data_IF_084838468095
#
_entry.id   IF_084838468095
#
_cell.length_a   1.000
_cell.length_b   1.000
_cell.length_c   1.000
_cell.angle_alpha   90.00
_cell.angle_beta   90.00
_cell.angle_gamma   90.00
#
_symmetry.space_group_name_H-M   'P 1'
#
loop_
_entity.id
_entity.type
_entity.pdbx_description
1 polymer ?
#
# COMPACT_ATOMS: atom_id res chain seq x y z
N UNK A 1 -21.42 -8.90 -0.36
CA UNK A 1 -20.12 -7.89 -1.50
C UNK A 1 -19.00 -8.88 -1.74
N UNK A 2 -18.50 -9.25 -2.99
CA UNK A 2 -17.29 -9.26 -3.25
C UNK A 2 -16.54 -8.48 -3.01
N UNK A 3 -15.23 -8.52 -2.33
CA UNK A 3 -13.68 -8.03 -2.02
C UNK A 3 -13.31 -7.56 -3.27
N UNK A 4 -12.50 -6.51 -3.52
CA UNK A 4 -11.77 -6.35 -4.57
C UNK A 4 -10.80 -6.96 -4.23
N UNK A 5 -9.87 -7.52 -5.54
CA UNK A 5 -8.82 -7.78 -5.75
C UNK A 5 -7.55 -7.16 -4.93
N UNK A 6 -7.65 -5.87 -4.96
CA UNK A 6 -6.98 -4.85 -4.76
C UNK A 6 -7.00 -4.64 -2.88
N UNK A 7 -8.20 -4.87 -2.56
CA UNK A 7 -8.54 -5.05 -0.74
C UNK A 7 -7.87 -6.55 -0.37
N UNK A 8 -8.25 -7.03 -1.07
CA UNK A 8 -7.94 -9.01 -0.28
C UNK A 8 -6.08 -8.76 -0.34
N UNK A 9 -5.57 -7.86 -0.96
CA UNK A 9 -4.13 -7.50 -0.97
C UNK A 9 -3.36 -7.18 0.01
N UNK A 10 -4.06 -5.81 0.30
CA UNK A 10 -3.78 -5.38 1.85
C UNK A 10 -4.27 -5.94 2.69
N UNK A 11 -5.21 -6.88 2.73
CA UNK A 11 -5.81 -7.29 4.31
C UNK A 11 -4.72 -8.57 4.37
N UNK A 12 -4.07 -9.13 3.16
CA UNK A 12 -3.34 -10.23 3.65
C UNK A 12 -1.77 -9.65 3.89
N UNK A 13 -0.97 -8.49 3.41
CA UNK A 13 0.25 -7.66 3.57
C UNK A 13 0.16 -7.58 5.28
N UNK A 14 -1.43 -7.26 5.59
CA UNK A 14 -1.62 -6.71 6.85
C UNK A 14 -1.04 -7.87 7.98
N UNK A 15 -2.31 -8.83 7.53
CA UNK A 15 -2.59 -9.76 8.28
C UNK A 15 -1.07 -10.96 8.50
N UNK A 16 -0.26 -10.80 7.64
CA UNK A 16 0.70 -12.26 7.52
C UNK A 16 2.00 -11.67 7.05
N UNK A 17 2.15 -10.31 6.87
CA UNK A 17 3.42 -9.39 6.34
C UNK A 17 3.82 -8.37 7.21
N UNK A 18 5.01 -7.76 6.80
CA UNK A 18 5.57 -6.13 7.77
C UNK A 18 5.50 -5.24 6.56
N UNK A 19 4.44 -4.52 6.74
CA UNK A 19 4.16 -3.43 5.66
C UNK A 19 5.22 -2.27 5.83
N UNK A 20 5.53 -1.72 4.75
CA UNK A 20 6.98 -0.72 4.78
C UNK A 20 6.03 0.42 4.31
N UNK A 21 6.63 1.83 4.89
CA UNK A 21 5.83 2.81 4.34
C UNK A 21 7.08 3.94 4.90
N UNK A 22 7.21 5.31 3.69
CA UNK A 22 8.25 5.98 3.86
C UNK A 22 6.98 7.35 4.31
N UNK A 23 7.71 8.63 4.38
CA UNK A 23 6.78 9.54 4.53
C UNK A 23 5.83 10.32 2.88
N UNK A 24 6.80 10.11 2.10
CA UNK A 24 6.69 10.25 0.65
C UNK A 24 5.00 9.88 0.31
N UNK A 25 5.09 8.43 0.52
CA UNK A 25 4.08 7.46 0.48
C UNK A 25 2.62 7.67 1.49
N UNK A 26 3.09 7.91 2.36
CA UNK A 26 2.41 8.61 3.80
C UNK A 26 1.34 9.72 3.30
N UNK A 27 1.89 10.89 2.64
CA UNK A 27 1.43 12.19 2.09
C UNK A 27 0.87 11.54 0.64
N UNK A 28 1.00 10.38 0.19
CA UNK A 28 0.51 10.52 -1.03
C UNK A 28 -0.61 9.38 -0.35
N UNK A 29 -0.83 8.91 0.45
CA UNK A 29 -1.74 8.04 0.86
C UNK A 29 -3.11 9.16 1.42
N UNK A 30 -2.63 10.04 2.25
CA UNK A 30 -3.05 11.06 2.88
C UNK A 30 -3.96 11.84 1.53
N UNK A 31 -3.27 12.32 0.59
CA UNK A 31 -4.02 12.93 -0.89
C UNK A 31 -5.13 12.06 -1.48
N UNK A 32 -4.95 11.04 -1.72
CA UNK A 32 -5.79 9.87 -2.16
C UNK A 32 -7.21 10.11 -1.49
N UNK A 33 -6.85 9.83 0.28
CA UNK A 33 -8.09 9.58 1.29
C UNK A 33 -8.56 10.95 1.33
N UNK A 34 -7.93 11.99 1.07
CA UNK A 34 -8.86 13.50 1.34
C UNK A 34 -9.44 14.00 -0.11
N UNK A 35 -9.74 12.96 -1.37
CA UNK A 35 -10.47 13.55 -2.28
C UNK A 35 -11.31 13.09 -2.21
N UNK A 36 -12.65 14.57 -2.38
CA UNK A 36 -13.98 14.59 -2.22
C UNK A 36 -14.99 13.07 -3.01
N UNK A 37 -14.10 12.10 -3.91
CA UNK A 37 -15.10 11.34 -4.45
C UNK A 37 -15.18 10.28 -3.63
N UNK A 38 -14.43 10.22 -2.28
CA UNK A 38 -14.81 9.17 -1.25
C UNK A 38 -16.05 9.79 0.03
N UNK A 39 -16.35 10.73 -0.32
CA UNK A 39 -17.30 11.53 0.36
C UNK A 39 -18.47 10.73 0.76
N UNK A 40 -19.21 10.09 -0.05
CA UNK A 40 -20.07 9.69 -0.70
C UNK A 40 -20.16 8.01 0.28
N UNK A 41 -19.10 7.90 0.19
CA UNK A 41 -19.08 6.32 0.48
C UNK A 41 -18.40 5.98 2.22
N UNK A 42 -17.48 7.10 2.59
CA UNK A 42 -16.95 7.35 3.66
C UNK A 42 -16.80 8.20 4.30
N UNK A 43 -17.01 8.52 5.92
CA UNK A 43 -16.52 9.93 6.12
C UNK A 43 -15.36 10.28 6.66
N UNK A 44 -14.59 11.38 6.30
CA UNK A 44 -13.65 11.94 6.52
C UNK A 44 -12.68 11.50 7.69
N UNK A 45 -13.48 11.53 9.20
CA UNK A 45 -12.69 10.85 10.46
C UNK A 45 -12.52 9.34 9.78
N UNK A 46 -13.21 8.59 9.51
CA UNK A 46 -12.71 7.09 9.53
C UNK A 46 -11.90 6.95 8.22
N UNK A 47 -11.14 7.76 7.54
CA UNK A 47 -10.27 7.45 6.67
C UNK A 47 -9.56 7.78 6.96
N UNK A 48 -9.54 8.51 8.12
CA UNK A 48 -7.86 9.22 8.48
C UNK A 48 -7.56 7.79 9.63
N UNK A 49 -8.53 7.68 10.35
CA UNK A 49 -8.18 6.78 11.59
C UNK A 49 -8.04 5.52 10.57
N UNK A 50 -8.26 4.98 9.44
CA UNK A 50 -7.94 4.17 8.78
C UNK A 50 -6.13 4.14 8.43
N UNK A 51 -6.13 5.31 7.99
CA UNK A 51 -4.46 5.89 7.69
C UNK A 51 -3.45 5.60 8.70
N UNK A 52 -3.97 6.22 10.08
CA UNK A 52 -3.48 6.47 10.93
C UNK A 52 -3.16 4.68 11.71
N UNK A 53 -4.12 4.12 11.36
CA UNK A 53 -3.90 2.35 11.93
C UNK A 53 -2.86 1.67 10.91
N UNK A 54 -3.27 2.18 10.04
CA UNK A 54 -1.73 1.61 8.80
C UNK A 54 -0.51 2.15 9.41
N UNK A 55 -0.43 3.50 9.08
CA UNK A 55 1.02 3.70 9.61
C UNK A 55 1.41 3.24 11.29
N UNK A 56 0.53 2.96 11.94
CA UNK A 56 0.61 2.00 13.50
C UNK A 56 1.29 0.69 13.12
N UNK A 57 0.55 0.27 12.43
CA UNK A 57 0.96 -1.07 11.67
C UNK A 57 2.23 -1.66 11.05
N UNK A 58 2.79 -0.68 10.44
CA UNK A 58 4.05 -0.33 8.96
C UNK A 58 5.22 0.22 9.87
N UNK A 59 6.32 -0.74 9.28
CA UNK A 59 7.47 -0.42 9.63
C UNK A 59 7.84 0.96 8.91
N UNK A 60 8.42 2.06 9.42
CA UNK A 60 8.37 3.31 8.89
C UNK A 60 10.25 2.68 8.27
N UNK A 61 10.58 3.36 7.18
CA UNK A 61 11.80 3.47 6.23
C UNK A 61 12.37 4.89 6.13
N UNK A 62 12.80 5.10 6.56
CA UNK A 62 14.14 6.41 5.59
C UNK A 62 14.38 5.79 4.15
N UNK A 63 14.28 7.13 3.16
CA UNK A 63 14.57 6.94 2.45
C UNK A 63 16.41 7.51 2.10
N UNK A 64 17.12 7.14 1.90
CA UNK A 64 18.37 7.39 1.54
C UNK A 64 19.19 7.42 0.31
N UNK A 65 19.01 6.03 -0.43
CA UNK A 65 18.68 5.49 -1.97
C UNK A 65 17.67 6.07 -2.86
N UNK A 66 17.79 7.08 -3.88
CA UNK A 66 17.19 7.76 -4.82
C UNK A 66 16.89 6.34 -5.86
N UNK A 67 15.79 6.74 -7.03
CA UNK A 67 16.04 5.45 -7.70
C UNK A 67 15.48 6.56 -8.75
N UNK A 68 15.81 6.04 -10.02
CA UNK A 68 14.95 6.80 -11.44
C UNK A 68 15.10 5.88 -12.22
N UNK A 69 14.21 4.44 -12.62
CA UNK A 69 13.92 3.49 -13.56
C UNK A 69 12.68 3.54 -13.77
N UNK A 70 11.73 3.92 -12.90
CA UNK A 70 9.80 3.89 -13.85
C UNK A 70 9.52 4.88 -14.27
N UNK A 71 8.87 4.66 -15.57
CA UNK A 71 8.82 5.44 -16.59
C UNK A 71 7.66 6.09 -16.25
N UNK A 72 7.13 6.47 -14.88
CA UNK A 72 6.52 7.57 -14.21
C UNK A 72 7.30 7.73 -13.03
N UNK A 73 8.21 8.72 -12.87
CA UNK A 73 8.89 9.23 -11.91
C UNK A 73 8.42 9.54 -10.58
N UNK A 74 7.09 9.87 -10.64
CA UNK A 74 6.53 9.89 -9.31
C UNK A 74 6.07 8.32 -8.41
N UNK A 75 6.18 7.11 -9.29
CA UNK A 75 6.11 5.92 -9.03
C UNK A 75 7.68 5.29 -8.44
N UNK A 76 8.50 5.88 -8.48
CA UNK A 76 10.12 5.92 -8.05
C UNK A 76 10.26 5.62 -6.83
N UNK A 77 9.35 6.16 -6.20
CA UNK A 77 9.16 6.47 -4.66
C UNK A 77 9.19 5.17 -3.88
N UNK A 78 8.15 3.68 -4.63
CA UNK A 78 7.77 2.82 -4.05
C UNK A 78 9.21 2.21 -4.72
N UNK A 79 9.84 2.19 -5.25
CA UNK A 79 11.16 0.95 -5.85
C UNK A 79 11.98 1.77 -4.42
N UNK A 80 12.46 2.93 -4.30
CA UNK A 80 12.85 3.32 -3.65
C UNK A 80 13.04 3.11 -2.22
N UNK A 81 11.51 3.02 -1.26
CA UNK A 81 10.98 2.27 -0.26
C UNK A 81 11.64 0.66 -0.70
N UNK A 82 11.29 0.41 -1.33
CA UNK A 82 11.33 -1.27 -1.74
C UNK A 82 13.32 -1.62 -1.55
N UNK A 83 13.74 -0.79 -2.11
CA UNK A 83 15.23 -0.80 -1.76
C UNK A 83 16.01 -0.81 -0.42
N UNK A 84 15.45 0.92 -0.08
CA UNK A 84 15.75 1.03 1.84
C UNK A 84 15.31 0.17 2.48
N UNK A 85 13.79 -0.18 2.11
CA UNK A 85 13.40 -0.70 3.44
C UNK A 85 13.54 -2.58 3.32
N UNK A 86 14.47 -2.96 2.76
CA UNK A 86 14.64 -4.44 2.24
C UNK A 86 13.59 -5.00 1.86
N UNK A 87 12.43 -4.68 0.99
CA UNK A 87 11.11 -5.42 0.95
C UNK A 87 11.12 -6.47 -0.14
N UNK A 88 10.86 -7.77 0.02
CA UNK A 88 11.14 -9.19 -0.99
C UNK A 88 9.60 -9.22 -1.33
N UNK A 89 8.60 -7.86 -1.49
CA UNK A 89 7.62 -7.87 -1.97
C UNK A 89 7.30 -6.59 -2.61
N UNK A 90 6.85 -5.90 -4.02
CA UNK A 90 6.05 -4.86 -4.47
C UNK A 90 4.89 -5.75 -4.76
N UNK A 91 3.64 -4.71 -4.21
CA UNK A 91 2.08 -5.29 -4.93
C UNK A 91 1.76 -3.70 -5.26
N UNK A 92 1.90 -4.27 -7.01
CA UNK A 92 1.24 -3.05 -7.73
C UNK A 92 0.32 -3.59 -8.84
N UNK A 93 -0.58 -2.48 -8.97
CA UNK A 93 -1.56 -2.85 -10.06
C UNK A 93 -1.05 -2.08 -11.07
N UNK A 94 -0.08 -1.07 -10.99
CA UNK A 94 0.58 -0.22 -12.18
C UNK A 94 1.46 -0.54 -13.03
N UNK A 95 1.38 -0.98 -14.38
CA UNK A 95 1.79 -1.10 -15.61
C UNK A 95 3.09 -0.77 -15.63
N UNK A 96 3.70 0.46 -15.41
CA UNK A 96 5.06 1.54 -15.65
C UNK A 96 5.64 0.93 -14.11
N UNK A 97 5.08 0.12 -13.41
CA UNK A 97 6.08 -0.51 -12.31
C UNK A 97 5.85 -2.02 -12.53
N UNK A 98 4.97 -2.76 -13.38
CA UNK A 98 5.05 -3.90 -13.36
C UNK A 98 5.97 -4.20 -14.16
N UNK A 99 6.21 -3.53 -15.77
CA UNK A 99 7.15 -4.13 -16.62
C UNK A 99 8.51 -4.12 -15.84
N UNK A 100 8.68 -3.68 -14.23
CA UNK A 100 10.36 -3.60 -13.81
C UNK A 100 10.41 -5.10 -13.08
N UNK A 101 9.36 -5.89 -13.20
CA UNK A 101 9.17 -7.08 -12.62
C UNK A 101 10.53 -8.19 -12.99
N UNK A 102 11.49 -8.64 -12.13
CA UNK A 102 11.55 -8.54 -11.23
C UNK A 102 12.76 -7.32 -11.08
N UNK A 103 11.83 -6.01 -9.55
CA UNK A 103 12.97 -5.21 -10.04
C UNK A 103 14.40 -5.27 -8.71
N UNK A 104 15.24 -5.34 -9.28
CA UNK A 104 16.69 -5.72 -8.72
C UNK A 104 16.41 -7.26 -7.52
N UNK A 105 16.26 -8.07 -8.01
CA UNK A 105 15.58 -9.57 -7.70
C UNK A 105 14.02 -9.48 -6.62
N UNK A 106 13.52 -8.15 -6.20
CA UNK A 106 11.71 -8.01 -5.54
C UNK A 106 11.12 -8.20 -6.42
N UNK A 107 10.30 -9.37 -6.36
CA UNK A 107 9.27 -9.88 -7.23
C UNK A 107 7.73 -8.52 -6.96
N UNK A 108 7.45 -8.26 -8.37
CA UNK A 108 6.60 -7.29 -8.40
C UNK A 108 5.03 -8.01 -9.08
N UNK A 109 3.94 -7.95 -8.14
CA UNK A 109 2.91 -8.56 -8.40
C UNK A 109 1.10 -7.32 -8.01
N UNK A 110 0.42 -7.89 -9.14
CA UNK A 110 -0.90 -7.08 -9.28
C UNK A 110 -1.52 -7.67 -7.95
N UNK A 111 -1.64 -8.95 -7.69
CA UNK A 111 -2.48 -9.53 -6.51
C UNK A 111 -1.23 -10.74 -5.73
N UNK A 112 -1.11 -10.19 -4.55
CA UNK A 112 -0.05 -11.24 -3.51
C UNK A 112 -0.31 -12.68 -3.69
N UNK A 113 1.03 -13.27 -3.91
CA UNK A 113 1.06 -14.63 -3.77
C UNK A 113 0.74 -14.23 -2.02
N UNK A 114 1.45 -15.59 -1.64
CA UNK A 114 1.46 -16.14 -0.40
C UNK A 114 2.79 -15.00 0.02
N UNK A 115 2.33 -13.82 1.13
CA UNK A 115 2.84 -13.06 2.06
C UNK A 115 3.51 -13.03 3.32
N UNK A 116 2.97 -14.25 3.78
CA UNK A 116 3.95 -14.92 5.33
C UNK A 116 5.49 -14.47 5.19
N UNK A 117 5.41 -13.77 6.18
CA UNK A 117 6.54 -13.02 7.14
C UNK A 117 7.49 -12.36 5.26
N UNK A 118 6.95 -11.92 4.74
CA UNK A 118 7.39 -10.99 3.48
C UNK A 118 7.81 -9.10 4.39
N UNK A 119 8.57 -8.61 3.70
CA UNK A 119 8.52 -7.54 4.09
C UNK A 119 8.07 -6.80 2.21
N UNK A 120 6.94 -5.83 2.92
CA UNK A 120 5.74 -5.54 1.69
C UNK A 120 6.05 -3.91 1.37
N UNK A 121 5.72 -3.49 0.08
CA UNK A 121 5.65 -2.36 -0.11
C UNK A 121 4.40 -2.66 -0.86
N UNK A 122 3.34 -1.72 -0.69
CA UNK A 122 2.24 -1.89 -1.42
C UNK A 122 1.57 -0.49 -1.95
N UNK A 123 1.58 -0.50 -3.73
CA UNK A 123 1.29 0.91 -4.33
C UNK A 123 -0.42 1.36 -4.15
N UNK A 124 -0.60 2.48 -3.98
CA UNK A 124 -2.14 2.88 -3.62
C UNK A 124 -2.59 2.36 -4.49
N UNK A 125 -2.38 2.49 -6.16
CA UNK A 125 -3.59 1.80 -6.88
C UNK A 125 -3.83 0.39 -6.52
N UNK A 126 -3.31 -0.26 -5.84
CA UNK A 126 -3.27 -1.41 -5.15
C UNK A 126 -4.51 -1.79 -4.83
N UNK A 127 -4.93 -1.05 -3.81
CA UNK A 127 -6.19 -0.87 -2.70
C UNK A 127 -7.18 0.00 -2.14
N UNK A 128 -6.99 1.54 -2.86
CA UNK A 128 -7.81 2.21 -2.69
C UNK A 128 -8.41 2.68 -4.28
N UNK A 129 -8.91 1.88 -5.18
CA UNK A 129 -9.52 1.70 -6.29
C UNK A 129 -11.20 2.32 -6.85
N UNK A 130 -11.70 1.78 -5.49
CA UNK A 130 -13.21 1.87 -4.66
C UNK A 130 -13.09 2.23 -3.37
N UNK A 131 -14.35 3.37 -3.14
CA UNK A 131 -14.89 3.27 -2.02
C UNK A 131 -14.95 2.17 -0.80
N UNK A 132 -15.16 1.06 -1.62
CA UNK A 132 -15.26 -0.12 -0.55
C UNK A 132 -14.49 -0.73 -0.09
N UNK A 133 -12.97 -0.22 -1.12
CA UNK A 133 -12.00 -0.88 -0.15
C UNK A 133 -11.39 -0.15 0.86
N UNK A 134 -11.91 0.35 1.12
CA UNK A 134 -11.63 1.31 2.83
C UNK A 134 -12.57 0.59 4.16
N UNK A 135 -12.08 -0.04 4.91
CA UNK A 135 -12.45 -0.57 6.04
C UNK A 135 -13.63 0.68 6.74
N UNK A 136 -15.12 -0.06 6.74
CA UNK A 136 -15.62 0.30 7.84
C UNK A 136 -15.26 0.07 8.68
N UNK A 137 -15.52 0.84 10.21
CA UNK A 137 -14.96 0.39 11.61
C UNK A 137 -15.27 -1.12 11.76
N UNK A 138 -16.56 -1.78 11.50
CA UNK A 138 -16.91 -3.14 11.54
C UNK A 138 -15.90 -4.36 10.91
N UNK A 139 -14.94 -3.71 9.80
CA UNK A 139 -14.51 -4.35 9.24
C UNK A 139 -12.88 -4.14 8.98
N UNK A 140 -12.52 -3.38 9.61
CA UNK A 140 -10.88 -3.27 9.95
C UNK A 140 -10.28 -4.33 10.54
N UNK A 141 -9.14 -5.20 10.03
CA UNK A 141 -8.51 -6.18 10.14
C UNK A 141 -8.51 -6.43 11.96
N UNK A 142 -8.30 -7.60 11.80
CA UNK A 142 -8.36 -8.00 13.78
C UNK A 142 -7.43 -6.83 14.65
N UNK A 143 -5.97 -6.82 14.16
CA UNK A 143 -4.85 -6.00 14.57
C UNK A 143 -5.63 -4.32 14.77
N UNK A 144 -6.93 -4.14 14.17
CA UNK A 144 -7.31 -2.72 14.53
C UNK A 144 -8.85 -2.71 14.79
N UNK A 145 -8.87 -3.82 15.45
CA UNK A 145 -10.53 -3.73 16.16
C UNK A 145 -10.66 -3.46 17.48
N UNK A 146 -9.77 -2.51 17.86
CA UNK A 146 -9.68 -2.64 19.75
C UNK A 146 -10.62 -0.98 19.35
#
# INVERSE_FOLDING_TARGET
MKKSVARDSLDKAIAEGEILLSLDIIEELYGVLSRPAFDRYIDEEDRLRFLSLLIKEATLVEISEQIQECRDPKDDKFLELAVNGNATLIVSGDKDLQVLNPFRNIPIFSTPPRVSRRRVVIHPSSFLIHPYDLPTPSRLPLPFQQ
#
